data_IF_834564449926
#
_entry.id   IF_834564449926
#
_cell.length_a   1.000
_cell.length_b   1.000
_cell.length_c   1.000
_cell.angle_alpha   90.00
_cell.angle_beta   90.00
_cell.angle_gamma   90.00
#
_symmetry.space_group_name_H-M   'P 1'
#
loop_
_entity.id
_entity.type
_entity.pdbx_description
1 polymer ?
#
# COMPACT_ATOMS: atom_id res chain seq x y z
N UNK A 1 -15.74 6.56 -7.27
CA UNK A 1 -14.78 5.29 -6.80
C UNK A 1 -14.03 6.25 -5.44
N UNK A 2 -14.05 5.42 -4.07
CA UNK A 2 -13.36 5.80 -2.84
C UNK A 2 -11.83 4.90 -2.74
N UNK A 3 -10.98 6.28 -2.48
CA UNK A 3 -9.43 5.49 -2.40
C UNK A 3 -9.94 6.17 -0.65
N UNK A 4 -8.46 5.16 -0.20
CA UNK A 4 -8.38 5.13 1.52
C UNK A 4 -6.92 4.78 1.93
N UNK A 5 -6.48 6.11 2.30
CA UNK A 5 -4.89 6.07 2.49
C UNK A 5 -4.38 5.05 4.16
N UNK A 6 -3.83 4.24 3.83
CA UNK A 6 -3.21 3.54 4.95
C UNK A 6 -1.87 3.94 5.91
N UNK A 7 -1.88 3.50 6.66
CA UNK A 7 -0.37 3.21 7.38
C UNK A 7 -0.28 1.97 7.54
N UNK A 8 1.05 1.10 7.25
CA UNK A 8 0.60 -0.16 7.04
C UNK A 8 0.43 -1.14 7.77
N UNK A 9 1.23 -0.71 9.45
CA UNK A 9 0.92 -1.23 10.63
C UNK A 9 0.44 -0.21 11.82
N UNK A 10 -1.01 -0.21 11.52
CA UNK A 10 -1.92 0.74 12.16
C UNK A 10 -2.68 0.23 12.96
N UNK A 11 -3.24 -0.28 13.94
CA UNK A 11 -3.96 -0.72 14.92
C UNK A 11 -5.64 0.45 14.55
N UNK A 12 -5.03 1.11 14.07
CA UNK A 12 -6.75 2.18 14.19
C UNK A 12 -6.76 1.95 12.83
N UNK A 13 -5.81 2.43 11.70
CA UNK A 13 -6.29 2.01 10.22
C UNK A 13 -6.64 0.33 10.33
N UNK A 14 -6.79 -0.54 10.80
CA UNK A 14 -6.74 -1.71 10.71
C UNK A 14 -8.25 -1.58 11.17
N UNK A 15 -8.49 -1.37 12.04
CA UNK A 15 -9.91 -0.79 12.58
C UNK A 15 -10.83 0.12 11.58
N UNK A 16 -10.54 1.34 11.82
CA UNK A 16 -11.48 2.14 10.85
C UNK A 16 -11.74 1.60 8.98
N UNK A 17 -10.38 1.04 8.81
CA UNK A 17 -10.50 0.14 7.39
C UNK A 17 -11.94 -0.73 7.12
N UNK A 18 -11.73 -1.82 8.48
CA UNK A 18 -12.75 -2.56 8.35
C UNK A 18 -14.67 -1.72 8.62
N UNK A 19 -14.78 -0.26 9.31
CA UNK A 19 -15.87 0.17 9.37
C UNK A 19 -16.21 0.89 8.11
N UNK A 20 -15.03 1.38 7.67
CA UNK A 20 -15.05 1.90 6.07
C UNK A 20 -15.96 1.11 4.87
N UNK A 21 -15.42 -0.21 5.25
CA UNK A 21 -15.90 -1.38 4.23
C UNK A 21 -17.35 -1.32 4.49
N UNK A 22 -17.75 -1.66 5.83
CA UNK A 22 -19.21 -2.10 6.43
C UNK A 22 -19.33 -1.27 5.67
N UNK A 23 -19.58 0.02 5.92
CA UNK A 23 -20.18 1.20 5.21
C UNK A 23 -20.53 1.14 3.65
N UNK A 24 -19.47 1.16 3.54
CA UNK A 24 -19.76 1.17 1.78
C UNK A 24 -20.20 0.23 0.82
N UNK A 25 -19.56 -1.27 1.99
CA UNK A 25 -20.04 -1.79 1.07
C UNK A 25 -20.03 -2.32 -0.40
N UNK A 26 -18.55 -1.62 -0.54
CA UNK A 26 -17.89 -2.40 -1.97
C UNK A 26 -17.94 -4.39 -2.59
N UNK A 27 -18.16 -3.70 -3.98
CA UNK A 27 -18.08 -4.93 -4.59
C UNK A 27 -16.76 -5.54 -5.18
N UNK A 28 -15.87 -4.45 -5.17
CA UNK A 28 -14.32 -4.77 -5.11
C UNK A 28 -13.45 -4.06 -4.19
N UNK A 29 -12.70 -5.14 -3.73
CA UNK A 29 -11.49 -4.02 -3.12
C UNK A 29 -10.40 -4.54 -3.73
N UNK A 30 -9.40 -3.13 -4.18
CA UNK A 30 -8.42 -2.94 -4.39
C UNK A 30 -7.15 -2.47 -3.37
N UNK A 31 -6.05 -3.51 -3.32
CA UNK A 31 -5.11 -3.61 -2.43
C UNK A 31 -3.77 -2.92 -2.92
N UNK A 32 -2.98 -1.97 -2.56
CA UNK A 32 -1.55 -1.72 -3.04
C UNK A 32 -0.73 -2.97 -2.72
N UNK A 33 0.00 -2.80 -3.90
CA UNK A 33 0.57 -4.35 -3.47
C UNK A 33 0.98 -5.11 -5.13
N UNK A 34 2.07 -5.65 -5.34
CA UNK A 34 2.57 -6.43 -6.34
C UNK A 34 1.32 -7.36 -6.91
N UNK A 35 0.64 -7.10 -8.84
CA UNK A 35 -0.57 -7.22 -9.09
C UNK A 35 -0.05 -8.55 -9.56
N UNK A 36 0.99 -9.20 -9.43
CA UNK A 36 1.41 -10.83 -9.62
C UNK A 36 1.04 -11.41 -8.29
N UNK A 37 0.78 -11.02 -7.13
CA UNK A 37 0.69 -11.66 -5.83
C UNK A 37 -1.02 -12.11 -5.80
N UNK A 38 -1.71 -11.85 -6.70
CA UNK A 38 -3.14 -11.86 -6.67
C UNK A 38 -3.31 -14.12 -6.55
N UNK A 39 -2.62 -14.30 -6.92
CA UNK A 39 -2.79 -16.12 -6.64
C UNK A 39 -2.68 -16.15 -5.11
N UNK A 40 -1.77 -15.24 -4.52
CA UNK A 40 -1.68 -15.84 -2.50
C UNK A 40 -2.75 -15.34 -2.03
N UNK A 41 -3.74 -14.20 -2.57
CA UNK A 41 -5.09 -13.61 -1.56
C UNK A 41 -5.65 -15.17 -0.92
N UNK A 42 -6.21 -16.25 -1.78
CA UNK A 42 -6.89 -17.49 -1.27
C UNK A 42 -6.00 -18.25 0.62
N UNK A 43 -4.20 -17.78 0.07
CA UNK A 43 -3.56 -18.80 1.10
C UNK A 43 -3.37 -17.36 2.31
N UNK A 44 -3.14 -16.14 1.97
CA UNK A 44 -3.11 -14.96 3.14
C UNK A 44 -4.63 -15.06 4.17
N UNK A 45 -5.84 -15.60 3.28
CA UNK A 45 -6.64 -15.73 4.04
C UNK A 45 -6.91 -16.98 4.78
N UNK A 46 -6.09 -17.97 4.68
CA UNK A 46 -6.38 -19.22 5.14
C UNK A 46 -6.09 -19.28 6.55
N UNK A 47 -6.72 -19.62 7.33
CA UNK A 47 -7.04 -20.33 8.85
C UNK A 47 -5.63 -20.80 9.25
N UNK A 48 -4.56 -21.81 8.35
CA UNK A 48 -3.38 -22.11 8.91
C UNK A 48 -2.18 -21.27 8.58
N UNK A 49 -2.32 -20.05 7.88
CA UNK A 49 -1.31 -19.02 8.17
C UNK A 49 -2.16 -17.98 8.94
N UNK A 50 -0.76 -17.64 10.17
CA UNK A 50 -1.07 -16.97 11.24
C UNK A 50 -0.08 -15.87 11.16
N UNK A 51 -0.90 -14.47 11.36
CA UNK A 51 0.26 -13.36 11.64
C UNK A 51 1.06 -13.61 12.45
N UNK A 52 2.53 -12.98 12.25
CA UNK A 52 2.82 -12.04 11.33
C UNK A 52 3.19 -12.92 10.19
N UNK A 53 3.26 -12.65 9.24
CA UNK A 53 3.85 -13.39 7.71
C UNK A 53 3.92 -12.18 6.70
N UNK A 54 4.64 -12.48 5.71
CA UNK A 54 5.22 -11.88 4.78
C UNK A 54 5.10 -12.28 3.67
N UNK A 55 5.06 -11.74 2.45
CA UNK A 55 5.11 -12.35 0.89
C UNK A 55 6.48 -11.70 0.51
N UNK A 56 7.10 -12.54 -0.30
CA UNK A 56 8.32 -12.06 -1.04
C UNK A 56 8.41 -12.96 -2.42
N UNK A 57 9.39 -11.51 -3.19
CA UNK A 57 9.51 -11.92 -4.27
C UNK A 57 10.91 -11.19 -4.37
N UNK A 58 11.93 -12.38 -5.01
CA UNK A 58 13.49 -12.49 -5.36
C UNK A 58 13.80 -12.59 -6.51
N UNK A 59 14.82 -12.12 -7.37
CA UNK A 59 15.89 -12.45 -8.82
C UNK A 59 16.27 -13.98 -8.08
N UNK A 60 16.38 -14.63 -9.79
CA UNK A 60 16.76 -15.99 -9.78
C UNK A 60 18.52 -16.00 -10.07
N UNK A 61 18.87 -14.73 -10.56
CA UNK A 61 20.35 -15.23 -10.80
C UNK A 61 21.10 -13.89 -9.92
N UNK A 62 22.29 -13.56 -9.16
CA UNK A 62 22.89 -12.90 -8.56
C UNK A 62 23.12 -11.78 -9.20
N UNK A 63 23.15 -10.51 -8.86
CA UNK A 63 22.63 -10.42 -7.22
C UNK A 63 21.58 -10.85 -6.99
N UNK A 64 21.05 -11.29 -5.82
CA UNK A 64 19.97 -11.75 -5.53
C UNK A 64 18.92 -10.57 -4.43
N UNK A 65 18.23 -9.96 -5.44
CA UNK A 65 17.45 -8.58 -5.17
C UNK A 65 16.35 -9.20 -4.63
N UNK A 66 15.87 -8.63 -3.04
CA UNK A 66 14.26 -9.17 -3.05
C UNK A 66 13.56 -7.75 -1.99
N UNK A 67 12.01 -8.11 -2.31
CA UNK A 67 11.13 -7.11 -1.70
C UNK A 67 10.16 -8.12 -0.43
N UNK A 68 10.21 -7.65 -0.08
CA UNK A 68 9.24 -8.07 1.23
C UNK A 68 8.03 -7.17 1.27
N UNK A 69 6.87 -7.77 1.49
CA UNK A 69 5.88 -7.26 1.91
C UNK A 69 4.88 -8.20 3.17
N UNK A 70 5.31 -7.72 4.62
CA UNK A 70 4.51 -7.78 5.66
C UNK A 70 3.47 -7.66 5.71
N UNK A 71 2.85 -9.02 6.77
CA UNK A 71 1.68 -8.51 7.18
C UNK A 71 0.98 -8.68 8.52
N UNK A 72 0.79 -8.06 9.86
CA UNK A 72 0.58 -8.49 10.72
C UNK A 72 -0.90 -8.08 10.89
N UNK A 73 -1.30 -8.88 12.53
CA UNK A 73 -3.17 -8.76 12.63
C UNK A 73 -3.35 -7.18 12.13
N UNK A 74 -3.27 -6.15 13.46
CA UNK A 74 -3.34 -5.04 12.79
C UNK A 74 -2.60 -4.08 11.15
N UNK A 75 -2.34 -4.59 10.00
CA UNK A 75 -2.24 -4.33 8.98
C UNK A 75 -3.43 -4.07 8.39
N UNK A 76 -3.74 -2.84 8.17
CA UNK A 76 -5.02 -2.77 7.35
C UNK A 76 -5.26 -3.40 6.05
N UNK A 77 -4.52 -3.54 5.31
CA UNK A 77 -4.45 -4.08 3.82
C UNK A 77 -4.54 -5.42 4.35
N UNK A 78 -4.00 -6.64 5.41
CA UNK A 78 -4.44 -7.41 5.81
C UNK A 78 -5.94 -7.61 6.12
N UNK A 79 -6.61 -6.52 7.14
CA UNK A 79 -8.31 -6.73 7.57
C UNK A 79 -8.45 -6.06 6.38
N UNK A 80 -8.03 -5.53 5.20
CA UNK A 80 -9.31 -5.48 4.10
C UNK A 80 -9.69 -6.84 3.50
N UNK A 81 -8.54 -7.99 3.20
CA UNK A 81 -7.93 -8.80 2.05
C UNK A 81 -9.48 -9.75 3.34
N UNK A 82 -8.83 -9.73 4.33
CA UNK A 82 -10.28 -10.59 5.40
C UNK A 82 -11.63 -10.27 4.84
N UNK A 83 -12.09 -9.01 5.21
CA UNK A 83 -13.10 -8.40 5.15
C UNK A 83 -13.75 -9.22 3.80
N UNK A 84 -13.13 -8.22 2.46
CA UNK A 84 -13.47 -9.00 1.23
C UNK A 84 -13.91 -10.88 1.34
N UNK A 85 -12.82 -11.17 1.73
CA UNK A 85 -13.60 -12.65 1.41
C UNK A 85 -14.32 -13.36 2.67
N UNK A 86 -14.59 -12.52 4.31
CA UNK A 86 -15.53 -12.93 4.87
C UNK A 86 -17.46 -12.22 3.92
N UNK A 87 -17.14 -11.43 3.12
CA UNK A 87 -18.31 -10.93 2.43
C UNK A 87 -18.66 -11.45 1.23
N UNK A 88 -17.41 -12.25 0.49
CA UNK A 88 -17.70 -12.36 -0.58
C UNK A 88 -17.68 -11.68 -1.64
N UNK A 89 -16.52 -10.81 -1.21
CA UNK A 89 -16.40 -9.59 -2.32
C UNK A 89 -15.13 -9.66 -3.02
N UNK A 90 -14.91 -9.56 -4.52
CA UNK A 90 -13.55 -9.52 -5.27
C UNK A 90 -12.53 -8.36 -4.23
N UNK A 91 -11.24 -9.28 -4.69
CA UNK A 91 -10.39 -8.69 -3.54
C UNK A 91 -9.17 -8.63 -4.72
N UNK A 92 -8.25 -7.83 -5.48
CA UNK A 92 -7.23 -7.93 -5.91
C UNK A 92 -5.69 -6.82 -5.44
N UNK A 93 -4.87 -7.36 -5.46
CA UNK A 93 -3.41 -6.73 -5.80
C UNK A 93 -3.44 -5.49 -6.88
N UNK A 94 -3.39 -4.73 -7.45
CA UNK A 94 -3.25 -3.52 -8.15
C UNK A 94 -1.96 -2.56 -8.28
N UNK A 95 -1.21 -3.13 -7.90
CA UNK A 95 0.55 -1.95 -8.09
C UNK A 95 1.11 -2.74 -8.94
N UNK A 96 2.44 -2.10 -9.78
CA UNK A 96 3.30 -3.00 -10.30
C UNK A 96 3.45 -4.01 -10.26
N UNK A 97 3.91 -5.05 -11.07
CA UNK A 97 4.17 -6.17 -11.13
C UNK A 97 5.45 -6.25 -10.18
N UNK A 98 5.78 -7.93 -9.31
CA UNK A 98 7.04 -7.67 -8.41
C UNK A 98 8.40 -7.47 -9.08
N UNK A 99 8.61 -8.11 -10.61
CA UNK A 99 9.62 -8.23 -11.27
C UNK A 99 10.27 -6.42 -12.03
N UNK A 100 9.03 -5.56 -11.85
CA UNK A 100 9.07 -4.21 -12.24
C UNK A 100 9.60 -3.57 -10.83
N UNK A 101 8.83 -4.31 -10.21
CA UNK A 101 9.79 -3.06 -8.88
C UNK A 101 10.91 -3.86 -8.34
N UNK A 102 11.32 -5.13 -8.48
CA UNK A 102 12.66 -5.66 -8.04
C UNK A 102 13.78 -4.65 -9.14
N UNK A 103 13.03 -4.23 -10.62
CA UNK A 103 14.10 -3.58 -11.35
C UNK A 103 14.68 -1.98 -10.87
N UNK A 104 13.52 -1.45 -10.00
CA UNK A 104 14.11 -0.28 -9.59
C UNK A 104 14.67 -0.24 -8.59
N UNK A 105 14.92 -1.21 -7.37
CA UNK A 105 15.73 -1.28 -6.62
C UNK A 105 17.61 -1.93 -6.96
N UNK A 106 17.62 -2.28 -8.47
CA UNK A 106 18.58 -2.48 -9.38
C UNK A 106 19.68 -1.15 -9.17
N UNK A 107 18.81 -0.33 -10.01
CA UNK A 107 19.22 1.19 -10.62
C UNK A 107 19.27 2.30 -9.41
N UNK A 108 18.99 1.84 -8.05
CA UNK A 108 19.31 2.71 -7.04
C UNK A 108 21.03 2.33 -6.16
N UNK A 109 21.19 0.76 -6.24
CA UNK A 109 22.11 0.01 -5.84
C UNK A 109 23.61 0.21 -6.59
N UNK A 110 23.15 0.10 -7.62
CA UNK A 110 24.39 0.40 -9.18
C UNK A 110 25.03 2.13 -8.62
N UNK A 111 24.46 2.70 -7.90
CA UNK A 111 25.22 3.95 -7.11
C UNK A 111 25.63 3.78 -5.76
N UNK A 112 25.73 2.64 -5.12
CA UNK A 112 26.20 2.47 -3.81
C UNK A 112 26.55 1.26 -3.39
N UNK A 113 28.10 1.03 -3.18
CA UNK A 113 29.07 -0.24 -2.91
C UNK A 113 28.26 -0.72 -1.08
N UNK A 114 28.25 -1.68 -0.81
CA UNK A 114 28.02 -2.43 0.63
C UNK A 114 26.82 -1.94 1.30
N UNK A 115 26.33 -3.21 1.70
CA UNK A 115 25.36 -3.25 3.24
C UNK A 115 23.89 -3.39 3.50
N UNK A 116 23.48 -4.34 3.82
CA UNK A 116 22.10 -4.83 4.07
C UNK A 116 21.36 -4.18 5.25
N UNK A 117 20.37 -4.09 5.24
CA UNK A 117 19.21 -3.87 6.07
C UNK A 117 19.12 -2.52 6.89
N UNK A 118 17.79 -2.47 6.29
CA UNK A 118 17.26 -1.75 6.80
C UNK A 118 17.68 -0.24 7.34
N UNK A 119 18.21 0.42 6.44
CA UNK A 119 18.63 1.78 6.45
C UNK A 119 17.57 2.70 5.55
N UNK A 120 16.68 3.49 6.35
CA UNK A 120 15.94 4.51 5.92
C UNK A 120 17.22 5.54 5.69
N UNK A 121 17.54 6.08 4.40
CA UNK A 121 18.29 7.02 3.67
C UNK A 121 17.84 8.53 4.64
N UNK A 122 19.16 8.38 5.44
CA UNK A 122 19.46 9.60 6.42
C UNK A 122 19.81 10.48 5.75
N UNK A 123 19.24 11.23 4.29
CA UNK A 123 19.37 12.60 3.62
C UNK A 123 18.27 13.21 3.50
N UNK A 124 18.44 14.53 4.56
CA UNK A 124 17.60 15.48 4.91
C UNK A 124 16.21 14.93 6.01
N UNK A 125 16.39 14.57 7.03
CA UNK A 125 15.00 14.80 8.06
C UNK A 125 15.13 16.06 8.50
N UNK A 126 14.49 17.11 7.93
CA UNK A 126 13.81 18.08 8.54
C UNK A 126 13.61 17.65 9.71
N UNK A 127 13.49 18.29 10.97
CA UNK A 127 13.27 18.24 12.42
C UNK A 127 11.41 17.45 12.73
N UNK A 128 10.94 17.08 11.82
CA UNK A 128 9.40 17.08 11.48
C UNK A 128 9.34 15.29 11.98
N UNK A 129 9.27 15.59 13.62
CA UNK A 129 8.43 13.98 14.19
C UNK A 129 7.40 13.44 13.74
N UNK A 130 7.71 12.37 12.93
CA UNK A 130 6.48 11.95 11.95
C UNK A 130 6.24 10.58 12.72
N UNK A 131 6.81 10.13 13.73
CA UNK A 131 6.23 9.34 14.47
C UNK A 131 4.96 9.70 15.95
N UNK A 132 5.06 10.86 16.10
CA UNK A 132 4.25 11.83 16.71
C UNK A 132 3.44 11.95 15.58
N UNK A 133 3.65 12.45 14.52
CA UNK A 133 2.67 13.21 13.85
C UNK A 133 1.48 11.76 13.33
N UNK A 134 2.15 10.30 13.19
CA UNK A 134 1.39 9.15 13.40
C UNK A 134 0.57 8.80 14.20
N UNK A 135 1.60 8.90 15.32
CA UNK A 135 0.67 8.64 17.05
C UNK A 135 -0.73 9.53 16.75
N UNK A 136 -0.78 11.07 16.58
CA UNK A 136 -1.39 11.94 17.44
C UNK A 136 -2.31 11.91 15.83
N UNK A 137 -2.45 11.70 14.62
CA UNK A 137 -2.83 12.29 13.92
C UNK A 137 -3.47 10.51 13.21
N UNK A 138 -3.10 10.28 13.17
CA UNK A 138 -3.80 8.29 12.62
C UNK A 138 -4.35 7.47 13.90
N UNK A 139 -3.12 6.98 14.84
CA UNK A 139 -3.68 6.23 15.27
C UNK A 139 -4.39 6.74 16.94
N UNK A 140 -4.71 7.72 17.03
CA UNK A 140 -5.41 8.31 18.26
C UNK A 140 -6.56 9.19 17.08
N UNK A 141 -7.09 8.76 16.10
CA UNK A 141 -8.18 9.12 15.52
C UNK A 141 -9.24 8.78 16.08
N UNK A 142 -10.22 10.28 16.31
CA UNK A 142 -11.73 10.21 17.24
C UNK A 142 -12.57 9.40 16.84
N UNK A 143 -12.12 9.47 14.99
CA UNK A 143 -13.25 8.67 13.92
C UNK A 143 -12.73 8.34 12.55
N UNK A 144 -13.26 7.52 11.90
CA UNK A 144 -12.82 7.19 10.86
C UNK A 144 -12.51 8.53 9.74
N UNK A 145 -13.66 9.59 9.60
CA UNK A 145 -13.14 10.26 8.52
C UNK A 145 -12.07 11.58 9.07
N UNK A 146 -11.77 11.74 10.62
CA UNK A 146 -10.70 11.89 10.82
C UNK A 146 -9.48 11.42 10.57
N UNK A 147 -9.14 10.05 10.67
CA UNK A 147 -8.23 9.17 9.93
C UNK A 147 -8.22 9.44 8.73
N UNK A 148 -8.84 9.32 7.99
CA UNK A 148 -8.85 9.14 6.30
C UNK A 148 -8.50 10.90 6.33
N UNK A 149 -8.31 12.30 6.90
CA UNK A 149 -8.00 13.66 6.22
C UNK A 149 -6.70 13.45 7.09
N UNK A 150 -6.12 12.81 8.20
CA UNK A 150 -5.14 12.43 8.85
C UNK A 150 -3.67 11.59 7.72
N UNK A 151 -4.65 11.36 6.79
CA UNK A 151 -3.60 9.71 6.18
C UNK A 151 -3.52 11.10 4.69
N UNK A 152 -4.86 11.85 4.22
CA UNK A 152 -4.76 12.12 2.95
C UNK A 152 -3.66 13.75 3.25
N UNK A 153 -3.72 14.35 4.22
CA UNK A 153 -2.73 15.32 4.53
C UNK A 153 -0.86 14.88 4.69
N UNK A 154 -1.54 13.71 5.15
CA UNK A 154 0.41 13.09 5.00
C UNK A 154 0.67 12.87 3.52
N UNK A 155 -0.36 12.27 3.02
CA UNK A 155 0.71 11.86 1.76
C UNK A 155 0.44 13.19 0.74
N UNK A 156 -0.93 14.11 0.83
CA UNK A 156 -0.25 15.64 0.22
C UNK A 156 1.36 16.42 0.56
N UNK A 157 1.58 16.23 2.31
CA UNK A 157 2.59 16.46 2.64
C UNK A 157 3.91 16.22 1.87
N UNK A 158 4.25 14.64 1.67
CA UNK A 158 5.28 13.71 1.19
C UNK A 158 5.08 14.07 -0.28
N UNK A 159 4.03 14.67 -1.45
CA UNK A 159 4.50 14.60 -2.40
C UNK A 159 4.68 16.28 -2.93
N UNK A 160 4.74 16.84 -1.71
CA UNK A 160 5.00 18.31 -1.65
C UNK A 160 6.69 18.52 -0.92
N UNK A 161 6.79 17.64 -0.35
CA UNK A 161 8.61 17.66 0.05
C UNK A 161 9.59 16.62 -1.31
N UNK A 162 8.56 15.93 -1.84
CA UNK A 162 9.76 15.06 -3.43
C UNK A 162 9.74 16.43 -4.09
N UNK A 163 11.00 16.06 -4.64
CA UNK A 163 11.62 16.92 -5.86
C UNK A 163 10.90 16.45 -7.32
N UNK A 164 10.59 16.78 -8.42
CA UNK A 164 10.17 16.52 -9.41
C UNK A 164 11.87 15.75 -9.93
N UNK A 165 12.86 15.72 -10.32
CA UNK A 165 14.41 15.62 -10.18
C UNK A 165 14.55 14.05 -9.47
N UNK A 166 13.90 13.73 -8.75
CA UNK A 166 13.82 12.88 -7.70
C UNK A 166 13.51 11.20 -8.33
N UNK A 167 14.58 9.95 -8.89
CA UNK A 167 13.86 9.06 -9.08
C UNK A 167 12.87 8.37 -8.06
N UNK A 168 12.42 8.52 -7.31
CA UNK A 168 11.52 7.85 -6.29
C UNK A 168 10.18 8.70 -6.75
N UNK A 169 9.91 9.85 -7.26
CA UNK A 169 9.03 10.61 -7.89
C UNK A 169 9.10 10.24 -9.32
N UNK A 170 9.80 9.62 -10.22
CA UNK A 170 9.28 8.99 -11.20
C UNK A 170 8.62 7.45 -11.25
N UNK A 171 9.51 6.69 -10.38
CA UNK A 171 9.12 5.65 -9.88
C UNK A 171 7.54 5.92 -9.49
N UNK A 172 6.87 6.44 -8.63
CA UNK A 172 5.48 6.39 -7.99
C UNK A 172 4.44 7.00 -9.06
N UNK A 173 5.16 7.98 -10.10
CA UNK A 173 4.28 8.37 -11.29
C UNK A 173 4.42 7.09 -11.81
N UNK A 174 5.22 6.35 -12.06
CA UNK A 174 4.91 4.82 -13.07
C UNK A 174 3.81 3.86 -12.52
N UNK A 175 3.53 4.16 -10.90
CA UNK A 175 3.32 2.88 -10.16
C UNK A 175 1.66 3.68 -10.06
N UNK A 176 1.41 4.81 -10.37
CA UNK A 176 0.09 5.55 -9.62
C UNK A 176 -0.54 5.34 -11.46
N UNK A 177 0.06 5.44 -12.12
CA UNK A 177 -0.44 5.18 -13.81
C UNK A 177 -0.73 3.46 -13.85
N UNK A 178 0.03 2.88 -13.21
CA UNK A 178 -0.55 1.78 -13.70
C UNK A 178 -1.49 1.54 -12.65
N UNK A 179 -1.95 1.49 -11.67
CA UNK A 179 -3.08 1.50 -10.67
C UNK A 179 -4.05 2.32 -11.57
N UNK A 180 -3.95 3.97 -11.75
CA UNK A 180 -4.88 3.74 -12.44
C UNK A 180 -5.49 3.58 -13.70
N UNK A 181 -4.40 2.67 -14.78
CA UNK A 181 -4.66 1.21 -15.60
C UNK A 181 -5.96 0.28 -15.12
N UNK A 182 -5.76 -0.14 -13.54
CA UNK A 182 -5.87 -1.53 -13.61
C UNK A 182 -6.72 -1.24 -13.07
N UNK A 183 -7.47 0.32 -12.24
CA UNK A 183 -9.20 0.26 -11.97
C UNK A 183 -9.77 0.61 -13.26
N UNK A 184 -9.15 1.33 -14.28
CA UNK A 184 -9.89 1.09 -15.37
C UNK A 184 -10.17 -0.25 -15.95
N UNK A 185 -9.39 -1.07 -16.06
CA UNK A 185 -9.41 -2.15 -16.67
C UNK A 185 -10.68 -2.70 -15.85
N UNK A 186 -11.35 -3.07 -14.72
CA UNK A 186 -12.17 -3.04 -13.95
C UNK A 186 -13.49 -2.60 -14.10
N UNK A 187 -13.13 -1.21 -13.84
CA UNK A 187 -14.63 -0.45 -14.66
C UNK A 187 -15.06 -0.86 -16.11
N UNK A 188 -14.21 -1.12 -17.15
CA UNK A 188 -14.69 -2.05 -18.04
C UNK A 188 -14.88 -3.29 -18.05
N UNK A 189 -14.89 -3.97 -17.07
CA UNK A 189 -15.26 -5.38 -17.04
C UNK A 189 -16.79 -5.49 -16.35
N UNK A 190 -17.37 -4.06 -15.90
CA UNK A 190 -18.66 -4.16 -15.51
C UNK A 190 -18.47 -3.27 -13.75
N UNK A 191 -17.51 -3.44 -13.42
CA UNK A 191 -17.78 -2.51 -11.95
C UNK A 191 -18.31 -1.42 -11.85
N UNK A 192 -19.17 -1.08 -10.88
CA UNK A 192 -19.63 0.55 -10.72
C UNK A 192 -18.60 0.95 -9.86
N UNK A 193 -17.88 1.93 -10.63
CA UNK A 193 -16.99 3.47 -10.06
C UNK A 193 -17.38 2.92 -8.94
N UNK A 194 -18.32 3.73 -8.04
CA UNK A 194 -18.92 3.65 -6.90
C UNK A 194 -19.13 2.28 -5.56
N UNK A 195 -18.63 1.75 -6.30
CA UNK A 195 -18.43 -0.28 -5.58
C UNK A 195 -17.25 -0.75 -5.62
N UNK A 196 -16.16 0.38 -6.12
CA UNK A 196 -14.98 0.22 -5.98
C UNK A 196 -14.17 0.80 -4.81
N UNK A 197 -13.38 0.02 -4.02
CA UNK A 197 -12.47 0.80 -3.07
C UNK A 197 -11.10 0.58 -3.33
N UNK A 198 -10.21 1.47 -3.43
CA UNK A 198 -8.97 1.05 -3.49
C UNK A 198 -8.26 1.94 -2.03
N UNK A 199 -7.19 0.40 -1.89
CA UNK A 199 -5.73 0.69 -0.56
C UNK A 199 -5.16 0.92 -1.30
N UNK A 200 -4.24 2.40 -0.44
CA UNK A 200 -2.90 2.91 -1.07
C UNK A 200 -2.11 3.16 0.26
N UNK A 201 -1.19 2.49 0.33
CA UNK A 201 -0.05 2.96 1.05
C UNK A 201 0.20 4.41 1.50
N UNK A 202 -0.07 5.08 2.61
CA UNK A 202 0.23 6.64 2.46
C UNK A 202 1.49 7.39 2.25
N UNK A 203 2.67 6.56 1.72
CA UNK A 203 3.56 7.14 0.93
C UNK A 203 2.90 7.63 -1.05
N UNK A 204 2.03 6.79 -1.29
CA UNK A 204 1.63 7.04 -2.80
C UNK A 204 0.60 7.61 -2.74
N UNK A 205 0.01 8.73 -2.56
CA UNK A 205 -1.03 9.44 -2.98
C UNK A 205 -1.41 9.54 -4.10
N UNK A 206 -2.76 8.60 -4.82
CA UNK A 206 -2.44 8.69 -6.17
C UNK A 206 -3.72 9.73 -6.02
N UNK A 207 -2.97 11.01 -6.47
CA UNK A 207 -4.32 11.60 -7.11
C UNK A 207 -5.18 11.72 -8.47
N UNK A 208 -6.48 11.28 -8.09
CA UNK A 208 -7.51 11.03 -8.98
C UNK A 208 -8.06 12.91 -9.27
#
# INVERSE_FOLDING_TARGET
MKTFGIRHFSPAGAYFVRQFLDKIKPDLVLIEGPADFDFLIDDIVSKKLVPPFAIMAYTKEAPIDTILYPFAEYSPEYQAILWARENNKECHFFDLESDIMLGFERTDDDTKDEETISKEPEKNKSDVDMEGFWERNLEQSENMDAYRAGSALFGESLRKDTRSDDKSFARDIIRESFMKRKINEYIKKGFDSEKIVSYNRCLSYISY
#
